data_IF_135961541543
#
_entry.id   IF_135961541543
#
_cell.length_a   1.000
_cell.length_b   1.000
_cell.length_c   1.000
_cell.angle_alpha   90.00
_cell.angle_beta   90.00
_cell.angle_gamma   90.00
#
_symmetry.space_group_name_H-M   'P 1'
#
loop_
_entity.id
_entity.type
_entity.pdbx_description
1 polymer ?
#
# COMPACT_ATOMS: atom_id res chain seq x y z
N UNK A 1 7.96 9.26 -15.62
CA UNK A 1 8.69 9.74 -14.27
C UNK A 1 8.39 10.59 -13.62
N UNK A 2 7.48 10.27 -12.87
CA UNK A 2 7.02 11.26 -11.42
C UNK A 2 7.22 10.21 -10.00
N UNK A 3 7.01 11.15 -9.11
CA UNK A 3 7.85 9.90 -7.07
C UNK A 3 6.41 8.75 -7.68
N UNK A 4 5.12 9.01 -8.10
CA UNK A 4 4.71 7.95 -7.78
C UNK A 4 5.09 6.67 -8.85
N UNK A 5 5.44 6.87 -10.28
CA UNK A 5 5.74 6.03 -11.22
C UNK A 5 7.58 5.32 -10.58
N UNK A 6 7.79 5.94 -9.90
CA UNK A 6 8.92 5.45 -9.21
C UNK A 6 8.71 4.91 -8.54
N UNK A 7 7.65 4.89 -7.42
CA UNK A 7 7.36 4.03 -6.17
C UNK A 7 7.01 2.62 -6.64
N UNK A 8 5.83 3.25 -7.86
CA UNK A 8 5.10 1.81 -8.46
C UNK A 8 6.20 0.88 -8.91
N UNK A 9 7.19 1.52 -9.82
CA UNK A 9 8.23 0.76 -10.67
C UNK A 9 9.02 -0.47 -9.48
N UNK A 10 9.15 0.32 -7.87
CA UNK A 10 9.96 -0.25 -7.30
C UNK A 10 9.04 -1.41 -6.56
N UNK A 11 7.96 -1.04 -6.35
CA UNK A 11 7.00 -1.93 -5.72
C UNK A 11 6.55 -2.89 -6.55
N UNK A 12 6.13 -2.99 -7.69
CA UNK A 12 6.42 -4.22 -9.10
C UNK A 12 7.25 -5.23 -8.71
N UNK A 13 8.55 -4.20 -9.24
CA UNK A 13 10.25 -5.01 -9.21
C UNK A 13 10.59 -6.06 -8.07
N UNK A 14 9.85 -5.87 -6.81
CA UNK A 14 9.93 -6.43 -5.73
C UNK A 14 8.90 -7.01 -5.53
N UNK A 15 7.79 -7.12 -5.89
CA UNK A 15 7.06 -8.37 -5.46
C UNK A 15 5.75 -7.68 -4.59
N UNK A 16 5.74 -6.21 -4.42
CA UNK A 16 4.88 -5.90 -3.65
C UNK A 16 3.64 -5.34 -4.40
N UNK A 17 1.74 -5.58 -3.41
CA UNK A 17 1.23 -5.08 -4.19
C UNK A 17 0.68 -3.25 -3.75
N UNK A 18 0.98 -2.68 -3.09
CA UNK A 18 1.06 -1.60 -2.43
C UNK A 18 1.62 -1.03 -1.50
N UNK A 19 1.21 0.41 -0.98
CA UNK A 19 1.53 0.67 0.51
C UNK A 19 0.49 0.28 1.60
N UNK A 20 0.90 0.33 2.89
CA UNK A 20 -0.02 0.37 4.01
C UNK A 20 1.16 1.61 4.98
N UNK A 21 0.25 1.69 5.87
CA UNK A 21 0.86 2.50 7.21
C UNK A 21 1.35 1.70 8.36
N UNK A 22 1.82 2.04 9.30
CA UNK A 22 2.35 1.31 10.14
C UNK A 22 1.57 0.60 11.19
N UNK A 23 0.54 1.13 11.24
CA UNK A 23 -1.22 0.30 12.04
C UNK A 23 -1.58 -0.50 10.92
N UNK A 24 -1.53 -0.53 9.74
CA UNK A 24 -1.95 -1.17 8.57
C UNK A 24 -3.61 -0.97 8.35
N UNK A 25 -3.84 0.16 9.06
CA UNK A 25 -5.10 0.67 9.11
C UNK A 25 -5.33 1.34 7.72
N UNK A 26 -4.51 2.04 6.97
CA UNK A 26 -4.49 2.32 5.92
C UNK A 26 -3.51 1.93 4.83
N UNK A 27 -4.47 1.15 3.76
CA UNK A 27 -3.62 0.38 2.58
C UNK A 27 -4.43 1.41 1.42
N UNK A 28 -3.36 1.22 0.14
CA UNK A 28 -3.46 1.57 -0.74
C UNK A 28 -2.95 0.67 -2.06
N UNK A 29 -3.34 0.38 -3.06
CA UNK A 29 -3.23 -0.24 -4.27
C UNK A 29 -2.01 -0.05 -5.15
N UNK A 30 -1.09 -0.81 -5.98
CA UNK A 30 0.10 -0.18 -6.64
C UNK A 30 -0.46 0.65 -7.55
N UNK A 31 -1.80 0.62 -8.14
CA UNK A 31 -2.71 0.67 -9.17
C UNK A 31 -3.02 2.24 -8.78
N UNK A 32 -3.49 2.64 -7.55
CA UNK A 32 -4.05 4.18 -6.99
C UNK A 32 -3.12 4.14 -5.53
N UNK A 33 -2.01 4.77 -5.93
CA UNK A 33 -1.18 4.75 -4.71
C UNK A 33 -1.57 6.24 -4.37
N UNK A 34 -1.43 6.85 -2.73
CA UNK A 34 -1.34 8.29 -2.43
C UNK A 34 -3.38 8.22 -1.91
N UNK A 35 -3.85 7.61 -2.84
CA UNK A 35 -5.11 8.57 -2.55
C UNK A 35 -5.55 8.98 -1.37
N UNK A 36 -5.01 7.98 -0.11
CA UNK A 36 -5.27 8.76 1.14
C UNK A 36 -4.40 10.32 1.34
N UNK A 37 -4.33 10.79 0.44
CA UNK A 37 -3.65 12.03 0.37
C UNK A 37 -4.03 13.10 -0.10
N UNK A 38 -5.16 13.60 0.56
CA UNK A 38 -5.80 15.01 0.17
C UNK A 38 -6.34 16.31 1.27
N UNK A 39 -6.57 17.28 0.92
CA UNK A 39 -6.47 18.45 1.64
C UNK A 39 -7.36 18.00 3.26
N UNK A 40 -7.63 17.19 3.47
CA UNK A 40 -8.72 16.64 4.69
C UNK A 40 -8.31 15.52 5.54
N UNK A 41 -6.88 14.85 4.85
CA UNK A 41 -6.54 13.76 5.49
C UNK A 41 -5.23 13.91 6.65
N UNK A 42 -5.26 13.05 7.82
CA UNK A 42 -4.05 13.15 8.60
C UNK A 42 -2.81 12.33 8.34
N UNK A 43 -2.83 11.01 7.75
CA UNK A 43 -1.96 10.33 7.23
C UNK A 43 -0.89 10.76 6.50
N UNK A 44 0.38 10.77 6.96
CA UNK A 44 1.51 11.52 5.94
C UNK A 44 2.23 10.17 5.23
N UNK A 45 2.66 10.39 4.27
CA UNK A 45 3.10 9.67 2.72
C UNK A 45 4.75 9.09 3.04
N UNK A 46 5.53 10.21 4.10
CA UNK A 46 6.36 9.70 4.47
C UNK A 46 6.60 8.70 5.81
N UNK A 47 5.63 8.06 5.94
CA UNK A 47 5.40 6.84 6.79
C UNK A 47 4.78 5.71 6.40
N UNK A 48 4.40 5.76 5.04
CA UNK A 48 3.39 4.84 4.61
C UNK A 48 5.21 3.61 3.98
N UNK A 49 4.70 1.76 4.16
CA UNK A 49 5.88 1.03 3.74
C UNK A 49 5.41 -0.10 2.76
N UNK A 50 6.05 -0.38 2.00
CA UNK A 50 5.99 -1.29 0.74
C UNK A 50 4.88 -2.54 1.55
N UNK A 51 3.66 -3.22 0.93
CA UNK A 51 2.84 -4.10 1.49
C UNK A 51 2.49 -5.03 0.73
N UNK A 52 1.88 -6.05 1.45
CA UNK A 52 1.15 -7.69 0.06
C UNK A 52 -0.53 -7.20 0.16
N UNK A 53 -1.31 -7.77 -0.59
CA UNK A 53 -2.57 -7.96 -0.62
C UNK A 53 -3.30 -9.43 0.31
N UNK A 54 -3.73 -8.99 0.91
CA UNK A 54 -4.50 -9.75 2.11
C UNK A 54 -6.06 -9.91 1.70
N UNK A 55 -6.52 -11.05 2.04
CA UNK A 55 -8.66 -11.42 2.30
C UNK A 55 -8.37 -11.20 3.52
N UNK A 56 -9.08 -10.25 3.93
CA UNK A 56 -9.74 -9.71 5.30
C UNK A 56 -10.71 -11.12 5.58
N UNK A 57 -10.89 -11.36 7.27
CA UNK A 57 -12.33 -11.89 7.72
C UNK A 57 -13.50 -12.05 6.50
N UNK A 58 -13.60 -10.72 6.69
CA UNK A 58 -14.80 -10.07 6.47
C UNK A 58 -14.88 -9.85 4.96
N UNK A 59 -14.45 -10.73 3.97
CA UNK A 59 -14.03 -11.12 3.09
C UNK A 59 -13.63 -9.96 1.29
N UNK A 60 -13.18 -9.28 2.34
CA UNK A 60 -12.37 -7.91 1.73
C UNK A 60 -11.21 -8.16 1.45
N UNK A 61 -10.44 -6.75 0.93
CA UNK A 61 -9.07 -7.28 0.76
C UNK A 61 -8.46 -6.05 0.87
N UNK A 62 -7.16 -5.89 1.55
CA UNK A 62 -6.45 -4.71 1.99
C UNK A 62 -5.09 -4.93 1.80
N UNK A 63 -3.83 -3.84 1.97
CA UNK A 63 -2.79 -3.59 2.03
C UNK A 63 -1.96 -3.83 3.64
N UNK A 64 -1.14 -5.03 3.74
CA UNK A 64 -0.48 -4.66 4.56
C UNK A 64 1.28 -5.55 4.68
N UNK A 65 1.64 -5.30 5.77
CA UNK A 65 3.27 -5.19 6.12
C UNK A 65 3.34 -6.50 5.22
N UNK A 66 3.14 -7.51 6.31
CA UNK A 66 3.64 -9.10 5.94
C UNK A 66 3.14 -9.82 4.99
N UNK A 67 3.88 -10.49 4.67
CA UNK A 67 3.99 -11.44 3.16
C UNK A 67 2.72 -12.52 4.00
N UNK A 68 2.01 -12.55 2.78
CA UNK A 68 0.59 -13.62 3.24
C UNK A 68 1.53 -15.16 2.95
N UNK A 69 1.05 -16.13 3.46
CA UNK A 69 1.61 -17.64 3.51
C UNK A 69 1.77 -18.25 1.84
N UNK A 70 0.38 -17.57 1.38
CA UNK A 70 0.08 -18.18 0.00
C UNK A 70 0.59 -17.15 -1.18
N UNK A 71 1.84 -16.66 -0.95
CA UNK A 71 2.51 -15.54 -1.95
C UNK A 71 3.80 -16.05 -2.37
#
# INVERSE_FOLDING_TARGET
MNIREIIKQYLEQNGYDGLCDESGECGCYIEDLFICHGSFNWNEVSTCKPGYLHKNEDGGYGIGENRPEDK
#
